data_IF_094272292269
#
_entry.id   IF_094272292269
#
_cell.length_a   1.000
_cell.length_b   1.000
_cell.length_c   1.000
_cell.angle_alpha   90.00
_cell.angle_beta   90.00
_cell.angle_gamma   90.00
#
_symmetry.space_group_name_H-M   'P 1'
#
loop_
_entity.id
_entity.type
_entity.pdbx_description
1 polymer ?
#
# COMPACT_ATOMS: atom_id res chain seq x y z
N UNK A 1 -5.18 -1.14 26.50
CA UNK A 1 -4.03 -2.63 25.92
C UNK A 1 -4.29 -2.98 24.45
N UNK A 2 -3.58 -2.52 23.65
CA UNK A 2 -3.47 -2.88 22.08
C UNK A 2 -3.43 -4.33 22.19
N UNK A 3 -4.39 -4.98 21.78
CA UNK A 3 -3.79 -6.07 21.24
C UNK A 3 -3.08 -6.35 19.85
N UNK A 4 -2.77 -5.16 19.47
CA UNK A 4 -1.73 -5.33 17.83
C UNK A 4 -1.05 -4.82 17.75
N UNK A 5 0.21 -5.09 17.46
CA UNK A 5 1.06 -4.55 16.96
C UNK A 5 1.47 -4.05 15.19
N UNK A 6 1.34 -3.16 14.74
CA UNK A 6 1.22 -3.09 13.29
C UNK A 6 2.39 -4.04 12.68
N UNK A 7 3.75 -3.75 13.13
CA UNK A 7 4.77 -4.39 12.22
C UNK A 7 4.81 -5.63 12.59
N UNK A 8 4.27 -6.05 13.99
CA UNK A 8 4.31 -7.76 14.00
C UNK A 8 3.49 -8.94 13.70
N UNK A 9 1.92 -8.28 13.11
CA UNK A 9 1.03 -8.88 12.53
C UNK A 9 0.93 -9.25 10.72
N UNK A 10 1.94 -8.39 10.28
CA UNK A 10 3.15 -8.69 9.39
C UNK A 10 4.27 -9.73 9.12
N UNK A 11 4.01 -10.88 8.15
CA UNK A 11 5.16 -11.74 8.08
C UNK A 11 5.76 -10.65 6.63
N UNK A 12 7.48 -10.83 6.66
CA UNK A 12 8.12 -10.61 5.75
C UNK A 12 8.76 -11.52 4.82
N UNK A 13 8.17 -11.82 3.75
CA UNK A 13 9.10 -12.87 2.79
C UNK A 13 9.73 -11.79 2.29
N UNK A 14 10.99 -12.20 2.53
CA UNK A 14 12.05 -11.54 1.46
C UNK A 14 12.94 -12.48 0.50
N UNK A 15 12.67 -13.24 -0.39
CA UNK A 15 13.24 -13.75 -1.42
C UNK A 15 12.89 -13.13 -3.04
N UNK A 16 13.38 -11.95 -3.36
CA UNK A 16 12.99 -11.56 -4.67
C UNK A 16 14.64 -11.46 -5.07
N UNK A 17 15.38 -12.92 -5.23
CA UNK A 17 16.85 -13.11 -5.69
C UNK A 17 16.90 -12.89 -7.58
N UNK A 18 18.05 -12.62 -7.67
CA UNK A 18 17.80 -13.01 -9.16
C UNK A 18 19.39 -13.69 -9.16
N UNK A 19 18.81 -14.90 -8.99
CA UNK A 19 19.45 -16.01 -9.25
C UNK A 19 18.83 -16.92 -10.43
N UNK A 20 19.71 -16.77 -11.53
CA UNK A 20 19.33 -17.94 -12.47
C UNK A 20 19.67 -19.58 -11.94
N UNK A 21 18.36 -19.51 -11.05
CA UNK A 21 18.92 -21.01 -11.16
C UNK A 21 17.79 -21.65 -12.23
N UNK A 22 18.02 -22.82 -12.95
CA UNK A 22 17.88 -23.48 -13.82
C UNK A 22 16.65 -24.49 -13.56
N UNK A 23 15.22 -23.80 -13.52
CA UNK A 23 14.16 -24.72 -12.57
C UNK A 23 13.56 -25.20 -13.88
N UNK A 24 13.74 -26.87 -14.32
CA UNK A 24 13.17 -27.31 -15.18
C UNK A 24 12.04 -26.94 -16.18
N UNK A 25 12.02 -26.96 -17.46
CA UNK A 25 11.15 -26.56 -18.01
C UNK A 25 9.56 -27.22 -18.16
N UNK A 26 8.83 -27.14 -17.64
CA UNK A 26 7.74 -27.76 -17.50
C UNK A 26 6.89 -27.27 -16.14
N UNK A 27 5.61 -26.38 -16.59
CA UNK A 27 4.18 -26.86 -17.51
C UNK A 27 3.96 -25.22 -17.76
N UNK A 28 3.64 -25.28 -19.13
CA UNK A 28 3.04 -24.09 -19.74
C UNK A 28 1.69 -23.70 -19.19
N UNK A 29 1.66 -22.80 -17.97
CA UNK A 29 0.86 -22.16 -17.31
C UNK A 29 -0.23 -21.20 -18.11
N UNK A 30 -1.02 -21.72 -19.30
CA UNK A 30 -2.05 -21.41 -19.89
C UNK A 30 -1.44 -20.85 -21.06
N UNK A 31 -2.83 -21.21 -21.94
CA UNK A 31 -2.37 -20.93 -24.10
C UNK A 31 -2.47 -19.44 -23.91
N UNK A 32 -2.12 -18.61 -24.31
CA UNK A 32 -1.85 -16.81 -24.62
C UNK A 32 -3.09 -17.00 -26.16
N UNK A 33 -4.18 -16.15 -25.96
CA UNK A 33 -4.59 -15.95 -27.29
C UNK A 33 -3.78 -15.96 -28.33
N UNK A 34 -4.35 -15.66 -29.82
CA UNK A 34 -3.18 -15.67 -30.64
C UNK A 34 -2.88 -14.04 -31.27
N UNK A 35 -4.13 -13.22 -29.94
CA UNK A 35 -3.05 -11.48 -30.25
C UNK A 35 -2.41 -11.24 -29.24
N UNK A 36 -2.12 -11.98 -27.90
CA UNK A 36 -1.16 -11.49 -27.20
C UNK A 36 0.32 -11.80 -27.40
N UNK A 37 0.59 -10.70 -27.54
CA UNK A 37 2.44 -10.90 -27.04
C UNK A 37 2.69 -11.26 -25.76
N UNK A 38 3.84 -12.25 -25.90
CA UNK A 38 4.11 -12.54 -24.13
C UNK A 38 5.29 -11.39 -23.59
N UNK A 39 4.93 -11.93 -22.14
CA UNK A 39 5.82 -10.71 -21.60
C UNK A 39 7.57 -10.89 -21.76
N UNK A 40 8.40 -9.90 -21.93
CA UNK A 40 9.95 -9.47 -21.71
C UNK A 40 10.43 -11.06 -20.64
N UNK A 41 11.43 -11.49 -21.09
CA UNK A 41 11.42 -12.99 -19.76
C UNK A 41 12.00 -11.85 -18.48
N UNK A 42 12.52 -10.83 -18.43
CA UNK A 42 12.74 -10.24 -17.36
C UNK A 42 11.29 -9.61 -16.60
N UNK A 43 9.98 -9.11 -17.34
CA UNK A 43 8.87 -8.93 -16.91
C UNK A 43 8.13 -10.51 -16.15
N UNK A 44 8.92 -11.43 -16.50
CA UNK A 44 7.96 -12.40 -16.81
C UNK A 44 8.51 -13.20 -15.24
N UNK A 45 10.09 -13.07 -15.40
CA UNK A 45 11.04 -13.11 -13.98
C UNK A 45 10.37 -12.51 -12.87
N UNK A 46 9.34 -10.95 -13.23
CA UNK A 46 9.65 -10.18 -12.09
C UNK A 46 8.12 -10.56 -11.75
N UNK A 47 7.32 -11.06 -12.66
CA UNK A 47 5.61 -11.26 -12.45
C UNK A 47 5.55 -12.49 -11.58
N UNK A 48 6.52 -13.44 -12.22
CA UNK A 48 6.41 -14.94 -11.02
C UNK A 48 7.02 -14.45 -9.61
N UNK A 49 7.78 -13.95 -9.55
CA UNK A 49 8.30 -13.37 -8.20
C UNK A 49 7.65 -13.18 -7.55
N UNK A 50 6.22 -12.02 -7.72
CA UNK A 50 5.41 -11.34 -6.83
C UNK A 50 4.06 -12.49 -6.79
N UNK A 51 3.51 -12.90 -7.89
CA UNK A 51 2.93 -14.05 -7.52
C UNK A 51 2.85 -15.34 -6.64
N UNK A 52 4.16 -15.29 -7.06
CA UNK A 52 4.81 -16.59 -5.67
C UNK A 52 4.66 -15.89 -4.34
N UNK A 53 4.97 -14.76 -4.21
CA UNK A 53 5.09 -14.44 -2.94
C UNK A 53 3.25 -14.17 -2.46
N UNK A 54 2.09 -13.91 -3.33
CA UNK A 54 1.16 -13.63 -2.84
C UNK A 54 0.78 -15.04 -2.50
N UNK A 55 0.98 -15.93 -3.38
CA UNK A 55 0.71 -18.01 -3.33
C UNK A 55 1.17 -17.95 -1.91
N UNK A 56 2.24 -17.70 -1.29
CA UNK A 56 3.10 -17.96 -0.25
C UNK A 56 2.14 -17.51 0.73
N UNK A 57 1.49 -16.13 0.59
CA UNK A 57 0.53 -15.98 1.87
C UNK A 57 -0.59 -16.89 2.14
N UNK A 58 -1.00 -17.52 1.11
CA UNK A 58 -2.62 -18.34 1.31
C UNK A 58 -1.93 -19.44 1.10
N UNK A 59 -0.83 -19.99 1.04
CA UNK A 59 -0.47 -21.69 1.52
C UNK A 59 0.14 -21.79 2.68
N UNK A 60 0.97 -20.46 3.64
CA UNK A 60 1.14 -20.81 4.84
C UNK A 60 -0.12 -20.10 5.57
N UNK A 61 -1.04 -19.42 4.98
CA UNK A 61 -1.99 -19.46 5.97
C UNK A 61 -1.80 -18.29 6.64
N UNK A 62 -0.92 -17.52 6.47
CA UNK A 62 -0.99 -16.17 7.29
C UNK A 62 -1.54 -15.42 7.40
N UNK A 63 -2.21 -14.20 8.55
CA UNK A 63 -3.03 -13.46 8.22
C UNK A 63 -2.76 -12.76 6.98
N UNK A 64 -1.27 -12.06 7.20
CA UNK A 64 -1.24 -10.97 5.91
C UNK A 64 0.66 -10.76 6.03
N UNK A 65 0.58 -10.33 4.48
CA UNK A 65 1.84 -10.53 4.62
C UNK A 65 2.50 -9.29 3.72
N UNK A 66 3.92 -8.15 3.99
CA UNK A 66 4.67 -7.83 3.19
C UNK A 66 5.37 -7.96 2.12
N UNK A 67 5.32 -7.81 1.21
CA UNK A 67 6.30 -7.86 -0.37
C UNK A 67 6.86 -6.79 -1.13
N UNK A 68 8.26 -6.98 -0.53
CA UNK A 68 9.08 -5.83 -1.13
C UNK A 68 10.12 -6.37 -1.91
N UNK A 69 10.77 -5.06 -3.26
CA UNK A 69 11.83 -5.27 -4.20
C UNK A 69 13.07 -5.20 -3.24
N UNK A 70 14.03 -5.60 -3.72
CA UNK A 70 14.80 -6.31 -2.29
C UNK A 70 16.17 -4.44 -3.06
N UNK A 71 15.78 -3.71 -3.74
CA UNK A 71 16.09 -2.46 -3.48
C UNK A 71 15.56 -1.40 -2.97
N UNK A 72 14.86 -1.48 -2.24
CA UNK A 72 14.30 -0.81 -1.05
C UNK A 72 14.98 0.20 -0.22
N UNK A 73 14.57 1.25 0.21
CA UNK A 73 14.72 2.03 1.49
C UNK A 73 13.86 2.49 2.17
N UNK A 74 13.82 2.70 3.42
CA UNK A 74 12.74 2.85 4.44
C UNK A 74 13.45 4.09 5.11
N UNK A 75 12.13 4.71 6.41
CA UNK A 75 12.71 5.32 6.93
C UNK A 75 13.08 4.33 8.05
N UNK A 76 14.29 4.46 9.57
CA UNK A 76 14.70 4.07 10.68
C UNK A 76 12.80 4.12 11.62
N UNK A 77 12.06 4.97 11.56
CA UNK A 77 11.21 5.03 12.48
C UNK A 77 10.05 4.82 11.61
N UNK A 78 10.14 3.70 10.63
CA UNK A 78 9.23 2.92 10.05
C UNK A 78 7.64 2.08 11.14
N UNK A 79 8.61 2.01 11.96
CA UNK A 79 7.09 1.59 12.64
C UNK A 79 6.23 2.54 13.35
N UNK A 80 6.63 3.65 13.77
CA UNK A 80 6.11 4.64 13.73
C UNK A 80 5.19 5.37 12.29
N UNK A 81 5.72 5.01 11.83
CA UNK A 81 5.03 5.58 10.56
C UNK A 81 3.70 4.53 10.45
N UNK A 82 4.10 3.11 10.24
CA UNK A 82 2.95 2.18 10.12
C UNK A 82 2.14 2.03 11.21
N UNK A 83 2.18 2.41 12.05
CA UNK A 83 1.01 2.98 13.63
C UNK A 83 0.34 3.80 12.85
N UNK A 84 0.80 5.18 12.69
CA UNK A 84 -0.22 6.19 11.87
C UNK A 84 -0.94 5.64 10.80
N UNK A 85 -0.44 4.97 9.71
CA UNK A 85 -1.02 4.18 8.74
C UNK A 85 -1.98 3.50 8.90
N UNK A 86 -1.75 2.23 9.88
CA UNK A 86 -2.78 1.61 9.71
C UNK A 86 -4.24 2.71 11.06
N UNK A 87 -3.98 3.36 11.73
CA UNK A 87 -5.07 4.08 12.14
C UNK A 87 -5.94 5.11 11.10
N UNK A 88 -4.85 5.50 10.54
CA UNK A 88 -5.63 6.02 8.85
C UNK A 88 -6.14 5.39 7.82
N UNK A 89 -6.05 3.73 8.15
CA UNK A 89 -6.64 2.86 7.24
C UNK A 89 -7.76 2.32 7.96
N UNK A 90 -7.82 2.19 9.12
CA UNK A 90 -9.07 2.40 10.10
C UNK A 90 -10.12 3.23 10.17
N UNK A 91 -9.47 4.34 10.02
CA UNK A 91 -10.71 5.84 9.58
C UNK A 91 -10.83 5.95 8.57
N UNK A 92 -10.38 5.29 6.87
CA UNK A 92 -11.00 5.20 5.96
C UNK A 92 -11.97 3.98 5.87
N UNK A 93 -11.65 3.15 6.37
CA UNK A 93 -12.65 1.40 6.05
C UNK A 93 -13.30 0.89 7.44
N UNK A 94 -13.28 1.28 8.46
CA UNK A 94 -13.53 0.84 9.35
C UNK A 94 -14.80 1.44 10.32
N UNK A 95 -16.22 0.55 10.63
CA UNK A 95 -17.20 1.71 10.94
C UNK A 95 -17.16 2.21 11.97
N UNK A 96 -17.55 3.60 12.40
CA UNK A 96 -17.53 4.38 13.09
C UNK A 96 -18.18 3.79 14.88
N UNK A 97 -17.36 3.45 15.94
CA UNK A 97 -18.22 3.23 17.14
C UNK A 97 -19.38 3.76 17.78
N UNK A 98 -19.08 4.81 17.59
CA UNK A 98 -20.37 6.08 18.51
C UNK A 98 -21.37 5.57 17.28
N UNK A 99 -21.93 5.18 16.47
CA UNK A 99 -23.35 5.03 15.59
C UNK A 99 -23.32 3.10 15.92
N UNK A 100 -21.96 2.68 16.09
CA UNK A 100 -22.94 1.20 16.45
C UNK A 100 -23.20 1.38 18.09
N UNK A 101 -23.08 2.47 18.77
CA UNK A 101 -23.87 2.68 20.20
C UNK A 101 -25.26 2.63 19.74
N UNK A 102 -25.68 4.07 18.66
CA UNK A 102 -26.84 4.66 18.68
C UNK A 102 -28.09 3.89 17.49
N UNK A 103 -27.59 2.94 16.70
CA UNK A 103 -28.28 3.01 15.38
C UNK A 103 -27.34 0.95 15.03
N UNK A 104 -27.67 0.41 15.18
CA UNK A 104 -26.95 -1.01 14.93
C UNK A 104 -27.55 -1.88 13.36
N UNK A 105 -28.07 -0.48 12.66
CA UNK A 105 -28.57 -1.68 11.56
C UNK A 105 -28.17 -1.36 10.11
N UNK A 106 -27.11 -0.54 10.43
CA UNK A 106 -26.23 -0.25 9.06
C UNK A 106 -24.89 0.61 9.64
N UNK A 107 -23.78 0.05 9.23
CA UNK A 107 -22.08 1.00 9.72
C UNK A 107 -22.34 1.90 8.86
N UNK A 108 -22.19 2.55 9.71
CA UNK A 108 -21.50 4.37 9.27
C UNK A 108 -20.18 4.48 9.35
N UNK A 109 -18.93 5.31 8.33
CA UNK A 109 -18.17 5.35 7.88
C UNK A 109 -17.67 7.07 8.19
N UNK A 110 -16.28 7.50 8.41
CA UNK A 110 -15.75 8.59 8.27
C UNK A 110 -16.15 9.05 7.03
N UNK A 111 -15.30 7.94 5.76
CA UNK A 111 -15.62 8.49 4.39
C UNK A 111 -17.40 8.07 4.38
N UNK A 112 -17.76 9.13 3.68
CA UNK A 112 -19.21 9.10 3.29
C UNK A 112 -19.51 8.51 1.97
N UNK A 113 -18.73 8.34 0.92
CA UNK A 113 -18.43 7.32 0.00
C UNK A 113 -17.85 5.89 0.05
N UNK A 114 -17.72 5.36 1.27
CA UNK A 114 -17.35 3.85 1.48
C UNK A 114 -18.57 3.21 2.34
N UNK A 115 -18.36 1.93 2.00
CA UNK A 115 -18.12 1.22 1.06
C UNK A 115 -18.48 0.96 -0.46
N UNK A 116 -19.47 1.99 -0.82
CA UNK A 116 -20.37 1.82 -2.26
C UNK A 116 -20.27 3.44 -2.47
N UNK A 117 -19.11 3.71 -3.28
CA UNK A 117 -19.25 4.91 -3.71
C UNK A 117 -19.90 5.49 -5.24
N UNK A 118 -20.28 6.26 -5.34
CA UNK A 118 -20.93 7.42 -6.06
C UNK A 118 -20.33 8.31 -6.47
N UNK A 119 -20.63 8.70 -7.82
CA UNK A 119 -20.51 9.95 -8.70
C UNK A 119 -20.53 11.13 -7.80
N UNK A 120 -21.94 11.39 -7.16
CA UNK A 120 -22.30 12.20 -6.34
C UNK A 120 -21.02 12.85 -5.26
N UNK A 121 -20.68 11.50 -4.52
CA UNK A 121 -19.65 11.76 -3.57
C UNK A 121 -18.98 12.94 -3.57
N UNK A 122 -18.89 13.53 -2.52
CA UNK A 122 -17.17 14.75 -2.47
C UNK A 122 -16.26 13.82 -1.71
N UNK A 123 -14.85 14.23 -2.43
CA UNK A 123 -14.13 14.45 -1.42
C UNK A 123 -14.03 14.80 -0.14
N UNK A 124 -13.05 13.62 0.97
CA UNK A 124 -13.76 14.66 2.43
C UNK A 124 -12.10 14.33 2.91
N UNK A 125 -12.04 15.17 3.78
CA UNK A 125 -10.31 15.27 4.33
C UNK A 125 -11.03 15.35 5.60
N UNK A 126 -10.11 14.66 6.48
CA UNK A 126 -10.29 14.48 8.17
C UNK A 126 -8.63 14.45 8.50
N UNK A 127 -8.61 15.26 9.62
CA UNK A 127 -7.55 15.61 9.98
C UNK A 127 -7.19 14.25 10.55
N UNK A 128 -6.03 13.69 10.61
CA UNK A 128 -5.24 12.40 11.37
C UNK A 128 -5.25 13.22 13.19
N UNK A 129 -4.94 13.99 13.84
CA UNK A 129 -5.31 14.38 15.39
C UNK A 129 -6.42 14.80 15.21
N UNK A 130 -7.12 13.93 15.78
CA UNK A 130 -8.70 13.78 16.36
C UNK A 130 -9.52 13.31 15.03
N UNK A 131 -9.01 12.42 14.26
CA UNK A 131 -9.69 11.39 13.87
C UNK A 131 -10.72 10.55 14.48
N UNK A 132 -12.11 10.37 14.20
CA UNK A 132 -12.91 10.12 14.33
C UNK A 132 -12.77 8.24 15.17
N UNK A 133 -13.34 7.98 16.42
CA UNK A 133 -13.13 6.75 16.83
C UNK A 133 -13.47 5.56 16.48
N UNK A 134 -13.07 4.86 15.63
CA UNK A 134 -13.96 3.37 15.13
C UNK A 134 -13.79 2.24 15.87
N UNK A 135 -14.37 1.20 15.48
CA UNK A 135 -14.78 0.14 16.24
C UNK A 135 -13.18 -0.62 15.82
N UNK A 136 -12.83 -1.46 17.50
CA UNK A 136 -11.73 -1.90 17.46
C UNK A 136 -11.85 -2.92 16.24
N UNK A 137 -10.72 -3.25 15.53
CA UNK A 137 -10.85 -4.38 13.99
C UNK A 137 -10.46 -5.54 15.26
N UNK A 138 -10.90 -6.68 14.46
CA UNK A 138 -10.85 -7.92 15.07
C UNK A 138 -9.57 -8.52 14.11
N UNK A 139 -9.53 -8.81 13.07
CA UNK A 139 -8.04 -9.62 12.72
C UNK A 139 -6.99 -8.54 12.14
N UNK A 140 -7.16 -7.23 11.98
CA UNK A 140 -5.51 -6.90 11.93
C UNK A 140 -5.48 -5.46 12.65
N UNK A 141 -4.87 -4.99 12.84
CA UNK A 141 -4.17 -3.34 13.16
C UNK A 141 -4.89 -2.46 12.05
N UNK A 142 -4.62 -2.76 10.96
CA UNK A 142 -4.87 -1.84 9.50
C UNK A 142 -6.49 -2.02 9.63
N UNK A 143 -7.34 -2.96 10.12
CA UNK A 143 -8.30 -2.87 9.53
C UNK A 143 -9.17 -4.15 9.29
N UNK A 144 -10.15 -4.73 8.94
CA UNK A 144 -10.92 -5.70 8.92
C UNK A 144 -11.26 -6.01 7.87
N UNK A 145 -11.43 -5.13 6.34
CA UNK A 145 -11.48 -5.53 5.03
C UNK A 145 -11.13 -4.75 4.26
N UNK A 146 -9.56 -4.14 4.71
CA UNK A 146 -8.65 -4.07 3.63
C UNK A 146 -7.53 -5.34 2.87
N UNK A 147 -7.68 -5.16 1.72
CA UNK A 147 -7.11 -6.35 0.94
C UNK A 147 -5.53 -5.91 0.65
N UNK A 148 -5.42 -5.06 0.18
CA UNK A 148 -3.87 -4.23 -0.14
C UNK A 148 -3.62 -3.49 0.61
N UNK A 149 -2.28 -3.07 1.25
CA UNK A 149 -1.71 -1.84 1.45
C UNK A 149 -0.76 -1.56 0.50
N UNK A 150 -0.34 -0.26 -0.25
CA UNK A 150 0.55 0.18 -0.88
C UNK A 150 1.46 1.26 -0.92
N UNK A 151 2.53 0.68 0.12
CA UNK A 151 3.34 1.23 0.74
C UNK A 151 4.11 1.84 -0.14
N UNK A 152 5.01 1.41 -0.87
CA UNK A 152 5.72 1.79 -1.82
C UNK A 152 5.46 2.03 -3.13
N UNK A 153 5.69 3.02 -3.84
CA UNK A 153 5.08 3.48 -5.32
C UNK A 153 5.99 4.60 -5.80
N UNK A 154 5.55 4.54 -7.30
CA UNK A 154 6.93 5.49 -8.04
C UNK A 154 5.70 6.64 -8.06
N UNK A 155 4.60 6.96 -7.71
CA UNK A 155 3.20 7.83 -8.40
C UNK A 155 2.36 7.20 -8.34
N UNK A 156 0.91 7.95 -7.89
CA UNK A 156 -0.65 7.82 -7.53
C UNK A 156 -0.99 8.73 -7.61
N UNK A 157 -2.70 8.62 -8.26
CA UNK A 157 -3.43 10.06 -8.32
C UNK A 157 -4.33 10.01 -6.96
N UNK A 158 -4.95 11.23 -6.35
CA UNK A 158 -6.08 10.77 -5.53
C UNK A 158 -7.32 10.71 -5.62
N UNK A 159 -8.26 9.26 -5.26
CA UNK A 159 -9.16 9.60 -5.87
C UNK A 159 -10.57 11.03 -5.77
N UNK A 160 -10.73 11.44 -6.75
CA UNK A 160 -11.56 12.54 -6.83
C UNK A 160 -13.15 12.76 -6.90
N UNK A 161 -13.84 13.77 -7.31
CA UNK A 161 -15.25 13.56 -7.31
C UNK A 161 -15.63 13.02 -8.71
N UNK A 162 -14.70 12.67 -9.96
CA UNK A 162 -14.48 12.36 -11.00
C UNK A 162 -14.40 11.14 -11.67
N UNK A 163 -13.86 10.23 -10.17
CA UNK A 163 -12.81 9.26 -10.19
C UNK A 163 -14.83 7.77 -9.45
N UNK A 164 -14.55 7.39 -10.84
CA UNK A 164 -15.98 6.46 -10.68
C UNK A 164 -15.85 4.77 -9.52
N UNK A 165 -16.66 4.63 -8.84
CA UNK A 165 -16.32 3.66 -8.37
C UNK A 165 -15.04 3.56 -7.18
N UNK A 166 -14.52 4.15 -6.73
CA UNK A 166 -13.48 4.83 -5.49
C UNK A 166 -13.69 5.88 -4.32
N UNK A 167 -13.57 4.86 -3.32
CA UNK A 167 -13.59 5.83 -2.00
C UNK A 167 -12.74 7.18 -1.95
N UNK A 168 -13.34 8.22 -1.50
CA UNK A 168 -12.74 9.75 -1.95
C UNK A 168 -12.60 10.34 -0.48
N UNK A 169 -12.81 9.32 0.68
CA UNK A 169 -11.53 10.02 1.94
C UNK A 169 -10.25 10.26 1.57
N UNK A 170 -9.85 11.13 2.52
CA UNK A 170 -8.73 11.29 2.86
C UNK A 170 -8.50 12.05 4.33
N UNK A 171 -7.07 10.76 4.66
CA UNK A 171 -6.95 11.46 6.34
C UNK A 171 -5.40 12.14 6.17
N UNK A 172 -5.55 13.31 6.58
CA UNK A 172 -4.28 14.22 6.36
C UNK A 172 -3.42 14.45 7.44
N UNK A 173 -2.69 14.37 7.91
CA UNK A 173 -1.55 14.61 8.91
C UNK A 173 -0.69 15.58 8.65
N UNK A 174 -0.83 16.53 9.43
CA UNK A 174 -0.02 17.82 9.29
C UNK A 174 0.28 18.34 10.42
N UNK A 175 1.76 18.94 10.92
CA UNK A 175 3.29 18.56 10.11
C UNK A 175 3.26 16.87 10.87
N UNK A 176 3.25 16.12 9.81
CA UNK A 176 4.38 14.79 9.82
C UNK A 176 5.39 15.27 9.91
N UNK A 177 6.51 14.63 10.92
CA UNK A 177 7.56 15.10 11.57
C UNK A 177 8.86 14.23 10.58
N UNK A 178 8.10 13.22 9.55
CA UNK A 178 8.49 12.11 9.09
C UNK A 178 8.48 12.51 7.66
N UNK A 179 7.99 13.33 7.43
CA UNK A 179 7.91 13.87 6.06
C UNK A 179 9.01 14.87 5.53
N UNK A 180 10.21 14.86 4.93
CA UNK A 180 10.96 15.84 4.43
C UNK A 180 10.24 17.29 4.06
N UNK A 181 10.73 18.60 4.99
CA UNK A 181 10.36 19.80 4.76
C UNK A 181 10.35 20.52 3.87
N UNK A 182 10.58 19.83 1.91
CA UNK A 182 10.69 21.02 1.25
C UNK A 182 10.40 20.64 -0.58
N UNK A 183 10.55 21.38 -1.27
CA UNK A 183 9.35 20.90 -2.62
C UNK A 183 10.95 20.26 -3.29
N UNK A 184 12.08 19.44 -2.64
CA UNK A 184 12.65 18.04 -2.85
C UNK A 184 12.70 16.98 -3.31
N UNK A 185 11.30 16.82 -3.34
CA UNK A 185 11.15 15.73 -3.54
C UNK A 185 9.98 16.09 -4.47
N UNK A 186 9.98 15.44 -5.89
CA UNK A 186 8.65 15.37 -6.70
C UNK A 186 7.80 14.08 -6.31
N UNK A 187 6.94 14.64 -5.25
CA UNK A 187 5.75 13.99 -4.73
C UNK A 187 4.80 13.66 -5.86
N UNK A 188 5.33 12.43 -6.28
CA UNK A 188 4.04 11.74 -6.69
C UNK A 188 2.81 11.95 -7.29
N UNK A 189 2.17 12.67 -7.56
CA UNK A 189 1.30 13.71 -7.98
C UNK A 189 1.13 14.75 -8.20
N UNK A 190 0.58 15.31 -9.12
CA UNK A 190 0.29 17.18 -9.43
C UNK A 190 -0.41 17.65 -7.81
N UNK A 191 -0.96 16.92 -7.26
CA UNK A 191 -2.35 17.08 -6.35
C UNK A 191 -1.78 17.24 -4.67
N UNK A 192 -0.32 16.60 -4.61
CA UNK A 192 0.21 16.75 -3.75
C UNK A 192 0.76 17.91 -3.19
N UNK A 193 1.02 18.91 -4.26
CA UNK A 193 1.22 20.78 -4.08
C UNK A 193 0.09 21.29 -3.66
N UNK A 194 -1.11 20.62 -3.17
CA UNK A 194 -2.16 21.34 -2.58
C UNK A 194 -2.19 21.51 -0.91
N UNK A 195 -1.54 20.37 -0.61
CA UNK A 195 -0.93 20.30 0.74
C UNK A 195 -0.26 21.46 1.64
N UNK A 196 -0.06 21.78 2.44
CA UNK A 196 0.93 22.50 3.35
C UNK A 196 2.43 21.46 3.11
N UNK A 197 3.25 22.32 3.83
CA UNK A 197 4.40 21.27 4.04
C UNK A 197 4.84 20.16 4.85
N UNK A 198 5.71 19.22 4.90
CA UNK A 198 6.02 18.14 5.81
C UNK A 198 4.27 17.36 5.57
N UNK A 199 3.34 17.30 5.10
CA UNK A 199 1.96 16.70 5.19
C UNK A 199 1.87 15.39 4.45
N UNK A 200 1.21 14.48 5.58
CA UNK A 200 1.16 12.64 4.97
C UNK A 200 -0.42 12.95 4.64
N UNK A 201 -0.86 11.96 3.68
CA UNK A 201 -1.94 12.11 2.92
C UNK A 201 -2.29 10.94 3.19
N UNK A 202 -3.58 10.03 3.65
CA UNK A 202 -4.03 8.60 3.33
C UNK A 202 -5.06 8.39 3.23
N UNK A 203 -5.38 7.38 1.92
CA UNK A 203 -6.20 7.54 0.81
C UNK A 203 -6.50 6.21 0.13
N UNK A 204 -7.94 6.04 -0.47
CA UNK A 204 -8.05 4.59 -1.45
C UNK A 204 -6.91 5.02 -2.84
N UNK A 205 -6.08 4.16 -3.15
CA UNK A 205 -5.37 4.14 -4.28
C UNK A 205 -6.28 4.19 -5.54
N UNK A 206 -5.72 4.95 -6.29
CA UNK A 206 -6.02 5.46 -7.91
C UNK A 206 -4.99 5.68 -8.13
N UNK A 207 -4.94 4.88 -9.91
CA UNK A 207 -4.05 4.89 -10.73
C UNK A 207 -2.50 4.78 -10.53
N UNK A 208 -2.30 3.73 -9.35
CA UNK A 208 -0.71 3.40 -8.48
C UNK A 208 0.29 3.15 -9.75
N UNK A 209 1.34 3.04 -9.66
CA UNK A 209 2.64 2.59 -10.55
C UNK A 209 3.41 2.34 -10.00
N UNK A 210 4.08 0.89 -10.12
CA UNK A 210 5.07 0.39 -9.45
C UNK A 210 4.68 -0.27 -8.50
N UNK A 211 4.59 -1.82 -8.06
CA UNK A 211 4.19 -2.09 -6.41
C UNK A 211 5.58 -2.55 -5.72
N UNK A 212 6.53 -1.00 -5.92
CA UNK A 212 7.77 -1.38 -4.91
C UNK A 212 7.30 -2.43 -3.59
N UNK A 213 6.71 -1.83 -2.73
CA UNK A 213 6.11 -2.71 -1.40
C UNK A 213 4.67 -2.41 -1.46
N UNK A 214 4.00 -3.72 -0.69
CA UNK A 214 2.78 -3.66 -0.80
C UNK A 214 2.62 -4.89 0.76
N UNK A 215 1.67 -4.47 0.81
CA UNK A 215 1.09 -5.66 2.21
C UNK A 215 -0.21 -6.34 1.39
N UNK A 216 -0.49 -7.62 1.32
CA UNK A 216 -1.51 -8.01 1.16
C UNK A 216 -1.85 -8.94 2.36
N UNK A 217 -3.86 -9.02 2.37
CA UNK A 217 -4.39 -9.67 3.16
C UNK A 217 -4.88 -10.91 3.18
N UNK A 218 -5.04 -11.77 3.58
CA UNK A 218 -4.80 -13.47 2.92
C UNK A 218 -6.71 -13.72 2.35
N UNK A 219 -7.33 -12.72 2.21
CA UNK A 219 -8.46 -12.42 1.63
C UNK A 219 -7.91 -11.99 0.19
N UNK A 220 -7.37 -10.52 0.24
CA UNK A 220 -6.73 -10.14 -0.70
C UNK A 220 -6.29 -11.11 -1.81
N UNK A 221 -4.92 -11.36 -0.89
CA UNK A 221 -4.11 -12.88 -1.94
C UNK A 221 -4.74 -13.89 -2.81
N UNK A 222 -5.90 -14.48 -1.55
CA UNK A 222 -6.62 -15.40 -3.09
C UNK A 222 -7.51 -14.54 -3.71
N UNK A 223 -8.05 -13.49 -3.78
CA UNK A 223 -8.68 -12.47 -4.59
C UNK A 223 -8.02 -12.45 -6.04
N UNK A 224 -6.26 -11.73 -5.46
CA UNK A 224 -5.29 -11.48 -6.68
C UNK A 224 -5.23 -12.93 -7.47
N UNK A 225 -4.93 -14.07 -6.71
CA UNK A 225 -4.73 -15.39 -7.41
C UNK A 225 -5.78 -15.87 -8.08
N UNK A 226 -7.22 -15.67 -7.71
CA UNK A 226 -7.85 -16.01 -8.58
C UNK A 226 -8.20 -15.19 -9.88
N UNK A 227 -8.16 -13.31 -9.69
CA UNK A 227 -8.43 -12.86 -11.12
C UNK A 227 -6.37 -12.91 -11.93
N UNK A 228 -5.89 -13.33 -11.61
CA UNK A 228 -4.30 -13.56 -11.80
C UNK A 228 -4.96 -15.04 -13.22
N UNK A 229 -5.61 -15.80 -12.15
CA UNK A 229 -5.72 -17.28 -13.07
C UNK A 229 -6.68 -17.12 -13.92
N UNK A 230 -7.83 -15.86 -14.11
CA UNK A 230 -8.84 -15.97 -14.77
C UNK A 230 -8.31 -15.14 -16.28
N UNK A 231 -7.68 -14.08 -15.63
CA UNK A 231 -7.34 -12.78 -16.98
C UNK A 231 -6.32 -13.07 -17.94
N UNK A 232 -5.76 -14.42 -18.11
CA UNK A 232 -4.34 -14.88 -18.90
C UNK A 232 -3.70 -13.33 -19.06
N UNK A 233 -3.61 -13.32 -17.62
CA UNK A 233 -2.91 -11.33 -17.51
C UNK A 233 -1.70 -11.80 -18.32
N UNK A 234 -0.82 -11.19 -19.43
CA UNK A 234 0.37 -10.80 -19.83
C UNK A 234 1.00 -9.67 -19.81
N UNK A 235 0.23 -8.65 -19.11
CA UNK A 235 0.61 -7.47 -18.53
C UNK A 235 1.27 -7.43 -16.84
N UNK A 236 2.42 -6.56 -16.76
CA UNK A 236 3.06 -6.59 -15.84
C UNK A 236 2.31 -6.47 -14.54
N UNK A 237 3.07 -7.08 -13.31
CA UNK A 237 2.39 -7.66 -12.02
C UNK A 237 1.38 -6.42 -11.36
N UNK A 238 2.23 -4.98 -11.51
CA UNK A 238 1.78 -4.08 -10.77
C UNK A 238 0.14 -3.60 -11.65
N UNK A 239 0.53 -3.53 -13.12
CA UNK A 239 -0.59 -3.80 -14.12
C UNK A 239 -1.94 -4.59 -13.02
N UNK A 240 -1.54 -5.19 -12.98
CA UNK A 240 -2.72 -6.40 -12.67
C UNK A 240 -3.13 -5.58 -11.69
N UNK A 241 -2.49 -5.78 -9.86
CA UNK A 241 -2.69 -5.11 -8.87
C UNK A 241 -3.49 -3.77 -9.15
N UNK A 242 -3.13 -2.95 -10.35
CA UNK A 242 -3.53 -1.53 -10.39
C UNK A 242 -5.31 -1.92 -10.77
N UNK A 243 -5.23 -2.28 -11.65
CA UNK A 243 -6.96 -2.51 -11.80
C UNK A 243 -7.51 -3.73 -11.39
N UNK A 244 -7.00 -4.59 -10.19
CA UNK A 244 -7.81 -4.79 -9.35
C UNK A 244 -8.25 -3.63 -8.07
N UNK A 245 -8.00 -2.85 -8.45
CA UNK A 245 -7.49 -1.80 -7.14
C UNK A 245 -8.32 -0.61 -7.65
N UNK A 246 -8.19 -0.42 -8.63
CA UNK A 246 -9.00 0.84 -9.09
C UNK A 246 -10.21 0.24 -9.55
N UNK A 247 -10.70 -1.16 -9.54
CA UNK A 247 -12.03 -1.62 -10.16
C UNK A 247 -12.02 -1.82 -11.64
N UNK A 248 -11.29 -2.31 -12.30
CA UNK A 248 -11.49 -2.25 -13.90
C UNK A 248 -12.68 -2.84 -14.48
N UNK A 249 -13.49 -2.46 -15.91
CA UNK A 249 -14.49 -2.81 -16.28
C UNK A 249 -15.14 -4.29 -16.15
N UNK A 250 -14.27 -5.56 -16.05
CA UNK A 250 -14.03 -6.48 -15.98
C UNK A 250 -13.75 -7.70 -14.41
N UNK A 251 -13.32 -6.44 -13.60
CA UNK A 251 -13.08 -6.78 -12.32
C UNK A 251 -14.69 -6.95 -11.77
N UNK A 252 -14.75 -8.59 -11.46
CA UNK A 252 -16.17 -8.89 -10.63
C UNK A 252 -16.09 -8.87 -9.24
N UNK A 253 -14.43 -7.94 -8.85
CA UNK A 253 -14.55 -7.95 -7.13
C UNK A 253 -13.45 -6.81 -7.17
N UNK A 254 -13.29 -5.70 -7.33
CA UNK A 254 -12.69 -4.46 -6.73
C UNK A 254 -11.79 -4.65 -5.19
N UNK A 255 -10.84 -4.70 -5.20
CA UNK A 255 -9.79 -5.18 -3.87
C UNK A 255 -10.65 -3.58 -3.36
N UNK A 256 -10.41 -3.40 -1.89
CA UNK A 256 -10.19 -2.27 -0.70
C UNK A 256 -8.85 -2.21 -0.56
N UNK A 257 -7.81 -1.12 -1.68
CA UNK A 257 -6.31 -0.79 -1.31
C UNK A 257 -6.33 0.57 -0.65
N UNK A 258 -5.32 0.69 0.08
CA UNK A 258 -4.92 1.73 0.91
C UNK A 258 -3.71 2.26 0.59
N UNK A 259 -3.48 3.54 0.69
CA UNK A 259 -2.03 4.10 -0.14
C UNK A 259 -1.79 5.09 1.43
N UNK A 260 -0.45 5.20 0.98
CA UNK A 260 -0.15 7.05 1.69
C UNK A 260 1.10 7.85 0.66
N UNK A 261 0.82 9.13 0.69
CA UNK A 261 1.66 9.90 0.07
C UNK A 261 2.23 11.26 0.68
N UNK A 262 3.49 11.57 1.05
CA UNK A 262 4.68 10.62 0.29
C UNK A 262 4.58 9.12 0.41
N UNK A 263 4.93 7.99 -0.28
CA UNK A 263 5.09 6.67 0.34
C UNK A 263 6.59 6.49 1.36
N UNK A 264 6.06 5.34 2.03
CA UNK A 264 6.72 4.41 3.19
C UNK A 264 8.31 4.22 2.64
N UNK A 265 8.19 3.41 1.67
CA UNK A 265 9.17 2.70 1.14
C UNK A 265 9.43 3.16 -1.18
N UNK A 266 10.46 3.56 -0.58
CA UNK A 266 11.36 3.87 -2.11
C UNK A 266 12.56 3.08 -2.55
N UNK A 267 13.02 3.38 -3.55
CA UNK A 267 14.09 2.55 -4.28
C UNK A 267 15.49 3.51 -4.07
N UNK A 268 16.28 3.16 -3.54
CA UNK A 268 17.39 3.38 -3.31
C UNK A 268 18.32 3.32 -4.41
N UNK A 269 18.59 4.85 -4.82
CA UNK A 269 19.77 4.98 -6.09
C UNK A 269 20.26 6.37 -5.74
N UNK A 270 21.36 5.98 -6.33
CA UNK A 270 22.29 7.28 -6.34
C UNK A 270 23.00 7.56 -5.06
N UNK A 271 22.85 6.41 -3.70
CA UNK A 271 23.12 7.18 -2.93
C UNK A 271 21.79 7.71 -1.88
N UNK A 272 20.93 7.60 -2.24
CA UNK A 272 19.70 8.29 -1.92
C UNK A 272 18.74 7.91 -1.77
N UNK A 273 17.50 7.77 -1.32
CA UNK A 273 16.45 7.46 -1.48
C UNK A 273 15.15 8.58 -1.55
N UNK A 274 14.23 8.62 -2.18
CA UNK A 274 13.45 9.72 -2.61
C UNK A 274 12.09 9.47 -1.08
N UNK A 275 11.43 10.51 -0.54
CA UNK A 275 10.60 10.25 0.03
C UNK A 275 10.89 10.06 1.54
N UNK A 276 11.93 9.14 1.90
CA UNK A 276 12.26 8.68 3.13
C UNK A 276 13.41 9.93 3.55
N UNK A 277 13.02 10.63 5.24
CA UNK A 277 13.75 11.41 5.67
C UNK A 277 15.31 11.05 6.05
N UNK A 278 14.83 9.79 7.01
CA UNK A 278 16.12 9.31 7.80
C UNK A 278 16.09 7.86 7.26
N UNK A 279 16.81 7.49 6.37
CA UNK A 279 17.27 6.21 5.64
C UNK A 279 18.13 5.24 6.35
N UNK A 280 17.32 4.13 6.13
CA UNK A 280 18.13 3.12 7.35
C UNK A 280 19.43 2.59 6.55
N UNK A 281 19.45 2.81 5.47
CA UNK A 281 21.09 2.52 4.55
C UNK A 281 21.54 3.49 4.84
N UNK A 282 21.47 5.11 4.83
CA UNK A 282 22.55 5.76 5.16
C UNK A 282 22.84 5.66 6.36
N UNK A 283 21.96 5.21 7.24
CA UNK A 283 22.01 5.37 9.12
C UNK A 283 22.43 3.65 9.41
N UNK A 284 23.11 2.91 8.58
CA UNK A 284 22.85 1.82 9.11
C UNK A 284 24.22 1.65 10.33
N UNK A 285 25.22 1.98 9.94
CA UNK A 285 26.21 1.84 11.05
C UNK A 285 25.93 1.93 12.05
N UNK A 286 25.37 3.44 12.35
CA UNK A 286 24.63 3.90 13.47
C UNK A 286 23.31 2.89 14.03
N UNK A 287 22.40 2.62 13.37
CA UNK A 287 21.55 1.68 13.68
C UNK A 287 22.26 0.28 14.28
N UNK A 288 22.89 -0.52 13.79
CA UNK A 288 23.45 -1.73 14.15
C UNK A 288 24.00 -1.70 15.43
N UNK A 289 25.09 -0.52 15.87
CA UNK A 289 25.59 -0.40 16.92
C UNK A 289 24.46 0.32 18.24
N UNK A 290 23.23 0.68 17.94
CA UNK A 290 22.47 1.41 18.63
C UNK A 290 22.93 2.51 19.17
N UNK A 291 23.17 3.60 18.38
CA UNK A 291 23.93 4.98 18.32
C UNK A 291 22.32 5.71 18.21
N UNK A 292 21.73 5.59 18.76
CA UNK A 292 20.36 7.00 18.42
C UNK A 292 20.35 8.25 18.70
N UNK A 293 21.64 8.58 18.96
CA UNK A 293 21.53 10.00 19.20
C UNK A 293 21.34 10.86 18.15
N UNK A 294 22.20 10.65 16.62
CA UNK A 294 21.44 11.69 15.64
C UNK A 294 21.58 11.45 14.79
N UNK A 295 20.48 11.00 14.16
CA UNK A 295 20.48 10.71 12.57
C UNK A 295 20.50 11.36 11.94
N UNK A 296 21.44 10.47 10.34
CA UNK A 296 21.80 11.91 9.49
C UNK A 296 20.13 11.75 8.10
N UNK A 297 19.50 13.05 8.45
CA UNK A 297 18.75 13.66 7.63
C UNK A 297 18.91 13.66 6.45
N UNK A 298 18.36 13.15 5.30
CA UNK A 298 18.68 13.15 3.65
C UNK A 298 18.46 14.69 3.13
N UNK A 299 17.19 15.20 3.79
CA UNK A 299 16.77 16.54 3.80
C UNK A 299 17.37 17.12 4.90
N UNK A 300 17.99 17.85 5.25
CA UNK A 300 18.42 18.72 6.10
C UNK A 300 17.68 19.93 6.13
N UNK A 301 17.30 21.31 7.03
CA UNK A 301 17.00 22.19 6.39
C UNK A 301 17.62 23.42 6.14
#
# INVERSE_FOLDING_TARGET
>A
MDMFDPLTEVDVFGEASRRTETVPAAEDVSPLSQDQKPRSEQSEGSWRAHINAVRNTVEQGVFSAIILEDNLDWDIRLREQMHTFALSTRTLTQPLALAALTDNTKPTYADASFPDPSLSDKVTEMPFVGHPATIQPSNSAYGDDWDVLWLGHCGMQMPTQRTPNLAKGRVVFTPDPFVAGHDTVSIDSKESNNYPNQTRVFHHTYAPECSLAYAVSQRGARRILYEASQRNATEEFDGLLRDLCDGGSDSATKLICVTTQPSLFSRWQDGRSDHVRWSVRMNMEKYVRGDEREWIDQYPE
#
